data_IF_419861179212
#
_entry.id   IF_419861179212
#
_cell.length_a   1.000
_cell.length_b   1.000
_cell.length_c   1.000
_cell.angle_alpha   90.00
_cell.angle_beta   90.00
_cell.angle_gamma   90.00
#
_symmetry.space_group_name_H-M   'P 1'
#
loop_
_entity.id
_entity.type
_entity.pdbx_description
1 polymer ?
#
# COMPACT_ATOMS: atom_id res chain seq x y z
N UNK A 1 60.88 57.51 13.82
CA UNK A 1 60.26 56.74 14.18
C UNK A 1 59.02 57.20 13.33
N UNK A 2 58.20 56.47 12.35
CA UNK A 2 57.05 56.27 11.92
C UNK A 2 56.49 54.89 12.03
N UNK A 3 55.40 55.81 13.14
CA UNK A 3 54.09 54.45 13.24
C UNK A 3 53.08 54.29 11.63
N UNK A 4 53.27 53.04 11.08
CA UNK A 4 52.36 52.94 10.39
C UNK A 4 51.19 51.88 10.40
N UNK A 5 50.05 53.18 11.04
CA UNK A 5 48.55 52.26 10.76
C UNK A 5 47.90 51.65 10.19
N UNK A 6 48.02 50.41 9.82
CA UNK A 6 46.93 48.99 9.45
C UNK A 6 45.89 48.91 9.70
N UNK A 7 44.96 49.98 8.54
CA UNK A 7 43.14 49.58 8.86
C UNK A 7 43.19 48.34 8.06
N UNK A 8 42.53 47.40 8.96
CA UNK A 8 42.21 46.20 8.36
C UNK A 8 40.28 46.23 8.29
N UNK A 9 40.45 46.73 6.45
CA UNK A 9 39.12 46.43 6.34
C UNK A 9 38.32 44.89 6.19
N UNK A 10 37.40 44.65 6.85
CA UNK A 10 36.47 43.70 7.30
C UNK A 10 35.59 43.65 5.78
N UNK A 11 35.52 42.93 4.98
CA UNK A 11 34.55 42.90 3.72
C UNK A 11 33.63 41.30 4.56
N UNK A 12 32.79 41.87 5.29
CA UNK A 12 31.68 40.95 5.08
C UNK A 12 31.22 40.55 3.76
N UNK A 13 31.79 39.71 3.46
CA UNK A 13 30.74 38.99 2.70
C UNK A 13 29.10 38.24 2.81
N UNK A 14 28.25 39.07 3.07
CA UNK A 14 26.71 38.03 3.13
C UNK A 14 26.01 37.35 2.13
N UNK A 15 26.44 36.60 1.83
CA UNK A 15 25.90 35.36 0.66
C UNK A 15 24.65 35.28 1.47
N UNK A 16 24.15 35.97 0.47
CA UNK A 16 22.22 35.88 0.30
C UNK A 16 22.37 34.41 -0.14
N UNK A 17 21.74 33.41 1.21
CA UNK A 17 21.53 32.09 0.47
C UNK A 17 19.62 32.84 0.17
N UNK A 18 19.41 33.11 -1.19
CA UNK A 18 18.01 32.77 -1.60
C UNK A 18 17.48 31.35 -1.54
N UNK A 19 17.19 30.98 -0.60
CA UNK A 19 16.08 29.64 0.03
C UNK A 19 15.06 29.76 -1.26
N UNK A 20 15.04 29.35 -2.38
CA UNK A 20 13.63 29.47 -2.94
C UNK A 20 12.88 28.54 -2.12
N UNK A 21 11.95 29.14 -1.46
CA UNK A 21 10.83 29.12 -0.60
C UNK A 21 10.21 28.10 -1.65
N UNK A 22 10.08 26.60 -1.60
CA UNK A 22 9.03 25.60 -2.35
C UNK A 22 7.74 26.37 -2.45
N UNK A 23 6.94 26.78 -3.52
CA UNK A 23 5.47 26.96 -3.68
C UNK A 23 4.94 25.93 -2.69
N UNK A 24 4.23 26.18 -1.64
CA UNK A 24 3.45 25.33 -0.69
C UNK A 24 1.88 24.86 -1.45
N UNK A 25 1.84 25.66 -2.57
CA UNK A 25 0.81 25.36 -3.49
C UNK A 25 0.87 25.68 -5.08
N UNK A 26 0.27 24.50 -5.45
CA UNK A 26 1.10 23.63 -6.68
C UNK A 26 -0.10 23.52 -7.96
N UNK A 27 0.12 24.13 -9.16
CA UNK A 27 -0.60 23.33 -10.10
C UNK A 27 -0.34 22.12 -11.01
N UNK A 28 -0.76 20.98 -10.96
CA UNK A 28 -0.71 20.12 -11.44
C UNK A 28 -1.64 19.97 -12.77
N UNK A 29 -1.19 19.53 -14.10
CA UNK A 29 -1.79 19.15 -15.12
C UNK A 29 -2.18 17.73 -15.29
N UNK A 30 -3.54 17.29 -15.66
CA UNK A 30 -3.40 15.47 -15.56
C UNK A 30 -4.84 15.44 -17.22
N UNK A 31 -4.00 15.40 -18.09
CA UNK A 31 -4.65 15.48 -19.30
C UNK A 31 -5.25 16.71 -19.62
N UNK A 32 -4.72 18.09 -19.25
CA UNK A 32 -5.81 19.04 -19.86
C UNK A 32 -6.35 19.89 -18.45
N UNK A 33 -6.36 18.99 -17.31
CA UNK A 33 -6.94 19.32 -16.15
C UNK A 33 -6.38 19.77 -15.35
N UNK A 34 -6.68 20.76 -14.87
CA UNK A 34 -5.67 21.97 -13.66
C UNK A 34 -6.05 20.85 -12.54
N UNK A 35 -5.30 20.72 -11.69
CA UNK A 35 -5.35 20.26 -10.11
C UNK A 35 -4.72 21.22 -9.65
N UNK A 36 -5.39 21.62 -8.43
CA UNK A 36 -5.03 22.31 -7.36
C UNK A 36 -3.83 21.71 -6.32
N UNK A 37 -3.02 21.21 -5.95
CA UNK A 37 -2.10 20.67 -4.81
C UNK A 37 -1.77 21.40 -3.84
N UNK A 38 -2.65 21.31 -2.63
CA UNK A 38 -1.62 21.82 -1.62
C UNK A 38 -0.85 21.48 -0.51
N UNK A 39 0.39 22.14 -0.19
CA UNK A 39 1.26 21.86 0.69
C UNK A 39 1.12 22.66 2.08
N UNK A 40 0.44 23.39 2.26
CA UNK A 40 0.32 24.61 3.38
C UNK A 40 -0.55 24.42 4.59
N UNK A 41 -0.14 23.33 5.01
CA UNK A 41 -1.07 23.22 6.60
C UNK A 41 -1.81 24.10 6.84
N UNK A 42 -1.45 25.39 6.83
CA UNK A 42 -2.61 26.65 7.18
C UNK A 42 -3.58 26.81 6.54
N UNK A 43 -3.56 25.94 5.08
CA UNK A 43 -4.69 26.40 4.17
C UNK A 43 -5.90 25.27 4.46
N UNK A 44 -5.51 24.20 5.30
CA UNK A 44 -6.41 22.92 5.16
C UNK A 44 -7.66 23.81 6.00
N UNK A 45 -8.87 23.24 5.40
CA UNK A 45 -10.35 23.91 6.28
C UNK A 45 -10.52 23.23 7.45
N UNK A 46 -11.36 23.62 7.97
CA UNK A 46 -12.03 23.02 9.79
C UNK A 46 -12.79 21.65 8.99
N UNK A 47 -12.18 20.53 9.33
CA UNK A 47 -12.90 19.55 9.04
C UNK A 47 -13.60 18.75 10.33
N UNK A 48 -14.23 18.28 10.17
CA UNK A 48 -14.80 16.76 11.36
C UNK A 48 -14.90 15.64 10.71
N UNK A 49 -14.62 14.67 11.78
CA UNK A 49 -14.22 13.26 11.46
C UNK A 49 -15.25 12.05 11.85
N UNK A 50 -16.05 11.42 11.48
CA UNK A 50 -17.27 10.66 11.95
C UNK A 50 -16.69 9.42 12.51
N UNK A 51 -17.32 8.99 13.88
CA UNK A 51 -17.14 8.30 14.80
C UNK A 51 -16.89 7.15 13.99
N UNK A 52 -16.11 6.20 13.84
CA UNK A 52 -16.35 4.59 13.59
C UNK A 52 -16.83 3.54 14.42
N UNK A 53 -17.34 4.16 16.14
CA UNK A 53 -18.27 3.23 16.71
C UNK A 53 -19.45 3.88 16.77
N UNK A 54 -20.30 4.81 15.73
CA UNK A 54 -21.47 5.35 15.26
C UNK A 54 -22.09 4.47 14.08
N UNK A 55 -22.72 3.90 13.94
CA UNK A 55 -23.67 3.78 12.72
C UNK A 55 -24.33 5.09 12.17
N UNK A 56 -23.82 4.88 10.58
CA UNK A 56 -25.15 6.15 10.15
C UNK A 56 -26.70 6.07 10.14
N UNK A 57 -27.26 5.67 10.92
CA UNK A 57 -28.67 5.91 11.60
C UNK A 57 -28.38 6.49 12.64
N UNK A 58 -26.97 6.75 13.70
CA UNK A 58 -26.37 7.31 15.02
C UNK A 58 -27.06 6.54 15.95
N UNK A 59 -26.96 5.78 15.86
CA UNK A 59 -26.83 4.40 16.95
C UNK A 59 -25.23 4.11 17.28
N UNK A 60 -24.90 4.18 18.36
CA UNK A 60 -23.96 3.74 19.06
C UNK A 60 -23.42 2.39 19.12
N UNK A 61 -22.24 1.96 18.48
CA UNK A 61 -21.78 0.32 18.71
C UNK A 61 -21.66 0.19 20.45
N UNK A 62 -22.44 -1.10 20.88
CA UNK A 62 -22.26 -1.32 22.49
C UNK A 62 -21.41 -2.50 22.44
N UNK A 63 -21.32 -3.34 21.67
CA UNK A 63 -21.01 -4.59 21.24
C UNK A 63 -19.96 -4.93 20.46
N UNK A 64 -19.15 -6.33 20.62
CA UNK A 64 -18.61 -6.76 19.48
C UNK A 64 -19.37 -7.17 18.38
N UNK A 65 -20.57 -7.58 18.99
CA UNK A 65 -21.47 -7.92 17.80
C UNK A 65 -22.16 -6.47 16.99
N UNK A 66 -22.35 -5.59 17.84
CA UNK A 66 -22.48 -4.25 16.81
C UNK A 66 -21.17 -3.55 15.97
N UNK A 67 -20.73 -4.02 16.46
CA UNK A 67 -19.66 -3.86 16.03
C UNK A 67 -19.26 -4.52 14.20
N UNK A 68 -19.10 -5.75 15.17
CA UNK A 68 -18.97 -6.67 12.97
C UNK A 68 -19.97 -5.96 11.82
N UNK A 69 -21.26 -6.18 12.69
CA UNK A 69 -22.22 -5.09 11.52
C UNK A 69 -22.05 -3.66 11.39
N UNK A 70 -21.14 -2.87 12.38
CA UNK A 70 -20.82 -1.36 11.89
C UNK A 70 -19.80 -1.57 10.82
N UNK A 71 -18.54 -2.76 10.93
CA UNK A 71 -17.22 -2.79 10.14
C UNK A 71 -18.12 -3.25 8.69
N UNK A 72 -18.88 -4.17 8.35
CA UNK A 72 -19.89 -4.34 7.39
C UNK A 72 -20.29 -2.88 6.70
N UNK A 73 -20.71 -2.20 7.37
CA UNK A 73 -21.56 -1.00 6.95
C UNK A 73 -20.59 0.00 6.44
N UNK A 74 -19.14 0.05 7.40
CA UNK A 74 -17.91 0.94 6.57
C UNK A 74 -17.68 0.32 5.57
N UNK A 75 -17.44 -1.03 5.49
CA UNK A 75 -16.85 -1.57 4.12
C UNK A 75 -17.90 -1.37 2.70
N UNK A 76 -19.30 -1.48 3.22
CA UNK A 76 -20.38 -1.07 2.09
C UNK A 76 -20.10 0.19 1.68
N UNK A 77 -19.92 1.14 2.20
CA UNK A 77 -19.94 2.40 2.00
C UNK A 77 -18.05 2.77 0.98
N UNK A 78 -17.12 2.33 1.49
CA UNK A 78 -15.76 2.07 0.80
C UNK A 78 -16.28 1.34 -0.42
N UNK A 79 -16.97 0.66 -0.41
CA UNK A 79 -16.59 -0.45 -1.87
C UNK A 79 -18.16 0.52 -2.47
N UNK A 80 -18.72 0.67 -2.20
CA UNK A 80 -19.98 1.85 -2.78
C UNK A 80 -19.20 3.23 -3.75
N UNK A 81 -18.61 3.74 -2.95
CA UNK A 81 -18.33 5.68 -3.04
C UNK A 81 -16.70 5.71 -3.30
N UNK A 82 -15.63 4.14 -3.23
CA UNK A 82 -14.19 4.67 -3.01
C UNK A 82 -13.93 3.55 -4.06
N UNK A 83 -13.51 2.55 -3.65
CA UNK A 83 -13.13 1.14 -4.01
C UNK A 83 -14.04 0.27 -5.37
N UNK A 84 -14.83 0.66 -5.54
CA UNK A 84 -15.71 -0.48 -6.03
C UNK A 84 -16.27 -1.68 -4.90
N UNK A 85 -17.52 -2.48 -5.53
CA UNK A 85 -17.91 -3.37 -5.20
C UNK A 85 -16.81 -4.33 -5.43
N UNK A 86 -16.63 -5.63 -4.27
CA UNK A 86 -15.54 -6.66 -5.17
C UNK A 86 -16.68 -7.80 -5.78
N UNK A 87 -16.04 -8.13 -6.85
CA UNK A 87 -16.86 -9.05 -7.55
C UNK A 87 -16.87 -10.63 -6.58
N UNK A 88 -17.87 -11.34 -7.16
CA UNK A 88 -18.04 -12.53 -6.58
C UNK A 88 -16.80 -13.36 -6.60
N UNK A 89 -16.78 -14.66 -5.79
CA UNK A 89 -15.69 -15.73 -5.84
C UNK A 89 -15.56 -16.12 -7.17
N UNK A 90 -14.28 -16.14 -7.51
CA UNK A 90 -13.77 -16.99 -8.88
C UNK A 90 -14.40 -18.63 -9.06
N UNK A 91 -14.66 -19.22 -10.32
CA UNK A 91 -15.67 -20.21 -10.97
C UNK A 91 -14.47 -21.22 -10.07
N UNK A 92 -13.58 -20.95 -10.49
CA UNK A 92 -12.32 -22.17 -9.33
C UNK A 92 -10.83 -21.34 -8.93
N UNK A 93 -10.20 -21.77 -8.28
CA UNK A 93 -9.10 -21.53 -8.13
C UNK A 93 -8.10 -22.61 -8.03
N UNK A 94 -6.94 -22.55 -9.31
CA UNK A 94 -6.31 -23.71 -9.49
C UNK A 94 -4.46 -23.45 -9.31
N UNK A 95 -3.95 -24.31 -8.81
CA UNK A 95 -2.86 -24.12 -8.40
C UNK A 95 -1.39 -24.76 -8.77
N UNK A 96 -0.99 -24.49 -9.75
CA UNK A 96 0.13 -25.35 -10.59
C UNK A 96 1.45 -24.92 -10.20
N UNK A 97 1.91 -25.75 -9.52
CA UNK A 97 3.19 -25.87 -9.50
C UNK A 97 4.45 -25.93 -10.49
N UNK A 98 5.03 -25.03 -10.96
CA UNK A 98 5.73 -24.95 -12.26
C UNK A 98 7.22 -25.17 -11.73
N UNK A 99 7.77 -24.63 -10.65
CA UNK A 99 9.21 -24.43 -10.51
C UNK A 99 9.45 -25.16 -8.71
N UNK A 100 10.62 -25.97 -8.18
CA UNK A 100 10.27 -25.66 -7.17
C UNK A 100 12.26 -26.18 -6.95
N UNK A 101 12.87 -25.35 -6.24
CA UNK A 101 14.30 -25.05 -6.30
C UNK A 101 14.72 -24.86 -5.12
N UNK A 102 16.32 -25.69 -4.43
CA UNK A 102 16.87 -25.11 -3.65
C UNK A 102 17.31 -23.78 -3.71
N UNK A 103 17.22 -22.76 -3.12
CA UNK A 103 17.70 -21.56 -3.55
C UNK A 103 18.28 -20.98 -1.95
N UNK A 104 18.51 -19.75 -2.03
CA UNK A 104 19.76 -18.59 -1.26
C UNK A 104 20.56 -19.17 -0.26
N UNK A 105 21.38 -19.88 -1.28
CA UNK A 105 22.64 -20.57 -0.36
C UNK A 105 22.35 -22.02 0.13
N UNK A 106 20.99 -22.36 -0.09
CA UNK A 106 20.61 -24.07 0.90
C UNK A 106 20.00 -23.43 1.64
N UNK A 107 19.52 -21.71 2.04
CA UNK A 107 18.28 -21.86 2.77
C UNK A 107 17.00 -21.58 2.66
N UNK A 108 16.57 -21.55 1.80
CA UNK A 108 15.08 -21.87 1.21
C UNK A 108 14.89 -22.67 0.10
N UNK A 109 13.57 -23.05 0.20
CA UNK A 109 12.94 -23.61 -1.13
C UNK A 109 12.05 -22.25 -1.18
N UNK A 110 12.38 -22.58 -2.90
CA UNK A 110 11.55 -21.99 -3.33
C UNK A 110 10.92 -22.26 -4.82
N UNK A 111 9.47 -21.84 -4.38
CA UNK A 111 8.24 -22.48 -5.64
C UNK A 111 7.86 -21.47 -6.31
N UNK A 112 7.81 -21.54 -7.43
CA UNK A 112 6.84 -21.03 -8.19
C UNK A 112 4.94 -21.55 -8.64
N UNK A 113 4.39 -20.69 -8.63
CA UNK A 113 3.39 -20.92 -9.00
C UNK A 113 2.13 -20.45 -10.00
N UNK A 114 1.48 -20.62 -10.69
CA UNK A 114 0.44 -20.61 -11.90
C UNK A 114 -0.56 -20.62 -11.14
N UNK A 115 -1.24 -19.46 -10.88
CA UNK A 115 -2.39 -19.80 -10.14
C UNK A 115 -3.92 -18.71 -11.65
N UNK A 116 -4.74 -20.01 -11.69
CA UNK A 116 -5.60 -19.86 -12.53
C UNK A 116 -7.15 -19.48 -11.85
N UNK A 117 -7.91 -18.90 -12.62
CA UNK A 117 -9.46 -18.88 -12.07
C UNK A 117 -10.52 -19.60 -12.48
N UNK A 118 -10.38 -20.64 -13.29
CA UNK A 118 -11.36 -21.17 -14.58
C UNK A 118 -10.66 -22.73 -14.17
N UNK A 119 -11.64 -23.62 -14.73
CA UNK A 119 -11.36 -24.99 -14.16
C UNK A 119 -10.08 -25.63 -15.22
N UNK A 120 -10.83 -25.07 -16.51
CA UNK A 120 -9.76 -25.04 -18.16
C UNK A 120 -8.68 -24.59 -18.34
N UNK A 121 -8.39 -23.99 -16.91
CA UNK A 121 -7.10 -22.73 -16.96
C UNK A 121 -6.77 -22.03 -18.02
N UNK A 122 -8.11 -21.68 -18.67
CA UNK A 122 -8.19 -20.24 -19.93
C UNK A 122 -8.23 -18.68 -18.68
N UNK A 123 -7.74 -18.02 -19.71
CA UNK A 123 -8.24 -16.24 -18.94
C UNK A 123 -6.94 -16.04 -18.63
N UNK A 124 -7.14 -15.14 -18.01
CA UNK A 124 -5.74 -14.63 -16.85
C UNK A 124 -5.35 -15.30 -15.91
N UNK A 125 -3.78 -15.44 -15.61
CA UNK A 125 -3.74 -15.83 -14.23
C UNK A 125 -2.59 -14.98 -13.46
N UNK A 126 -2.17 -15.59 -12.50
CA UNK A 126 -1.17 -14.77 -11.96
C UNK A 126 -0.19 -15.55 -11.37
N UNK A 127 1.23 -15.57 -11.60
CA UNK A 127 2.28 -16.09 -11.11
C UNK A 127 2.74 -15.73 -9.89
N UNK A 128 2.61 -16.76 -9.11
CA UNK A 128 2.87 -16.43 -7.55
C UNK A 128 4.41 -16.90 -7.58
N UNK A 129 5.38 -16.28 -6.20
CA UNK A 129 7.03 -16.83 -5.89
C UNK A 129 6.87 -17.32 -4.22
N UNK A 130 7.58 -17.78 -3.80
CA UNK A 130 7.07 -18.09 -2.66
C UNK A 130 8.80 -18.88 -2.14
N UNK A 131 9.29 -18.12 -1.24
CA UNK A 131 10.35 -18.68 -0.38
C UNK A 131 9.99 -19.35 0.87
N UNK A 132 11.00 -20.13 1.73
CA UNK A 132 9.89 -21.12 2.46
C UNK A 132 11.48 -21.58 2.99
N UNK A 133 11.81 -21.16 4.25
CA UNK A 133 12.84 -21.72 5.39
C UNK A 133 12.89 -23.30 5.61
N UNK A 134 14.36 -23.61 5.14
CA UNK A 134 14.48 -25.10 4.69
C UNK A 134 14.94 -25.69 5.59
N UNK A 135 14.86 -25.39 7.43
CA UNK A 135 15.35 -25.46 8.48
C UNK A 135 14.17 -25.18 9.45
N UNK A 136 13.24 -24.51 8.95
CA UNK A 136 12.18 -24.52 9.93
C UNK A 136 11.45 -26.03 10.27
N UNK A 137 11.17 -26.39 11.27
CA UNK A 137 11.18 -27.45 11.84
C UNK A 137 9.29 -27.80 11.91
N UNK A 138 8.58 -26.67 11.71
CA UNK A 138 6.71 -26.41 12.27
C UNK A 138 6.73 -25.21 10.77
N UNK A 139 5.23 -25.11 10.56
CA UNK A 139 4.90 -24.46 9.78
C UNK A 139 5.39 -22.78 10.25
N UNK A 140 5.47 -21.74 9.01
CA UNK A 140 6.49 -20.82 9.36
C UNK A 140 4.81 -20.21 8.83
N UNK A 141 5.12 -18.33 9.40
CA UNK A 141 4.64 -17.67 8.48
C UNK A 141 4.61 -16.75 7.66
N UNK A 142 3.73 -16.16 7.12
CA UNK A 142 4.25 -15.64 5.69
C UNK A 142 4.10 -14.44 5.76
N UNK A 143 5.22 -13.33 4.79
CA UNK A 143 4.62 -12.22 4.46
C UNK A 143 4.83 -12.03 3.17
N UNK A 144 3.43 -11.39 2.57
CA UNK A 144 2.61 -11.34 1.34
C UNK A 144 2.52 -10.17 0.80
N UNK A 145 2.95 -9.78 -0.47
CA UNK A 145 3.18 -8.51 -0.69
C UNK A 145 2.84 -8.66 -2.09
N UNK A 146 2.68 -7.46 -3.50
CA UNK A 146 2.78 -7.53 -4.55
C UNK A 146 3.98 -6.43 -5.15
N UNK A 147 4.56 -7.25 -6.49
CA UNK A 147 5.73 -6.26 -6.69
C UNK A 147 5.48 -5.63 -8.08
N UNK A 148 6.38 -4.40 -8.24
CA UNK A 148 5.98 -3.36 -9.23
C UNK A 148 6.37 -4.21 -11.16
N UNK A 149 7.81 -4.84 -11.07
CA UNK A 149 8.04 -5.12 -12.57
C UNK A 149 8.17 -6.56 -12.83
N UNK A 150 7.93 -7.07 -11.91
CA UNK A 150 7.75 -9.14 -11.94
C UNK A 150 8.53 -9.90 -10.83
N UNK A 151 8.44 -11.15 -10.81
CA UNK A 151 8.79 -11.83 -10.08
C UNK A 151 10.43 -11.95 -9.64
N UNK A 152 11.21 -11.88 -11.04
CA UNK A 152 12.84 -11.57 -11.23
C UNK A 152 13.53 -10.81 -10.84
N UNK A 153 12.05 -9.50 -9.92
CA UNK A 153 13.00 -7.94 -9.39
C UNK A 153 13.30 -8.35 -7.83
N UNK A 154 12.84 -9.32 -7.37
CA UNK A 154 13.20 -9.88 -6.28
C UNK A 154 14.42 -10.37 -5.93
N UNK A 155 14.69 -11.28 -6.51
CA UNK A 155 15.96 -11.95 -6.15
C UNK A 155 17.09 -12.52 -8.11
N UNK A 156 18.63 -11.89 -7.97
CA UNK A 156 19.36 -12.58 -8.68
C UNK A 156 19.31 -14.08 -9.59
N UNK A 157 18.08 -14.43 -9.47
CA UNK A 157 18.13 -16.25 -9.64
C UNK A 157 18.01 -16.02 -11.46
N UNK A 158 18.53 -16.72 -11.84
CA UNK A 158 18.20 -16.92 -13.61
C UNK A 158 17.24 -17.77 -14.16
N UNK A 159 16.44 -18.60 -13.32
CA UNK A 159 15.14 -19.03 -13.32
C UNK A 159 14.44 -18.68 -13.16
N UNK A 160 14.63 -17.35 -13.10
CA UNK A 160 12.88 -17.00 -12.56
C UNK A 160 12.54 -16.15 -13.53
N UNK A 161 11.51 -16.39 -14.83
CA UNK A 161 11.10 -15.51 -15.96
C UNK A 161 11.05 -14.51 -15.71
N UNK A 162 10.99 -13.31 -16.71
CA UNK A 162 11.02 -12.22 -16.47
C UNK A 162 9.76 -12.18 -17.01
N UNK A 163 8.88 -11.36 -16.68
CA UNK A 163 7.55 -10.69 -16.55
C UNK A 163 7.59 -10.26 -18.29
N UNK A 164 6.91 -11.08 -18.83
CA UNK A 164 6.41 -10.42 -20.46
C UNK A 164 5.31 -9.55 -20.83
N UNK A 165 4.22 -9.54 -19.56
CA UNK A 165 3.17 -8.83 -19.38
C UNK A 165 3.60 -6.96 -20.10
N UNK A 166 2.84 -5.98 -19.55
CA UNK A 166 2.37 -4.80 -19.46
C UNK A 166 3.27 -4.99 -18.67
N UNK A 167 4.38 -3.65 -18.25
CA UNK A 167 5.02 -3.37 -16.82
C UNK A 167 4.70 -1.71 -17.23
N UNK A 168 4.89 -0.87 -15.74
CA UNK A 168 4.72 0.73 -16.40
C UNK A 168 5.88 1.23 -16.65
N UNK A 169 5.70 1.73 -17.53
CA UNK A 169 7.77 1.72 -17.93
C UNK A 169 8.19 3.45 -16.90
N UNK A 170 9.49 2.98 -16.58
CA UNK A 170 10.47 3.53 -16.08
C UNK A 170 11.78 3.35 -16.20
N UNK A 171 13.09 3.88 -15.12
CA UNK A 171 14.40 4.12 -15.86
C UNK A 171 14.92 2.23 -16.42
N UNK A 172 14.31 1.64 -15.31
CA UNK A 172 15.18 0.13 -15.88
C UNK A 172 13.91 -0.67 -16.80
N UNK A 173 12.81 -0.15 -17.08
CA UNK A 173 12.12 -0.94 -17.96
C UNK A 173 12.36 -0.87 -19.97
N UNK A 174 12.35 -1.51 -20.66
CA UNK A 174 12.48 -1.56 -21.92
C UNK A 174 10.36 -0.65 -22.24
N UNK A 175 10.65 0.79 -22.23
CA UNK A 175 9.58 0.76 -22.21
C UNK A 175 8.29 0.66 -21.10
N UNK A 176 7.19 0.21 -21.90
CA UNK A 176 6.23 -0.67 -20.73
C UNK A 176 6.52 -2.40 -21.10
N UNK A 177 7.57 -2.56 -20.64
CA UNK A 177 8.21 -4.14 -20.54
C UNK A 177 9.38 -4.19 -19.76
N UNK A 178 9.00 -5.06 -18.87
CA UNK A 178 9.88 -5.63 -18.04
C UNK A 178 11.19 -6.34 -18.57
N UNK A 179 12.41 -5.87 -18.48
CA UNK A 179 13.90 -6.67 -18.89
C UNK A 179 15.08 -7.10 -17.91
N UNK A 180 15.69 -7.80 -18.42
CA UNK A 180 16.74 -8.45 -17.44
C UNK A 180 17.39 -7.53 -17.07
N UNK A 181 17.26 -6.15 -17.16
CA UNK A 181 17.99 -5.14 -16.04
C UNK A 181 17.43 -4.92 -14.87
N UNK A 182 15.92 -5.38 -14.53
CA UNK A 182 16.01 -4.97 -13.28
C UNK A 182 15.52 -6.53 -12.63
N UNK A 183 16.20 -8.01 -13.10
CA UNK A 183 16.71 -8.64 -12.50
C UNK A 183 17.42 -8.68 -10.96
N UNK A 184 17.10 -8.95 -9.97
CA UNK A 184 17.36 -8.70 -8.86
C UNK A 184 17.63 -7.55 -8.26
N UNK A 185 17.24 -6.66 -8.90
CA UNK A 185 17.39 -5.20 -8.26
C UNK A 185 17.00 -4.89 -7.39
N UNK A 186 15.92 -5.21 -6.66
CA UNK A 186 15.52 -4.78 -4.69
C UNK A 186 16.27 -6.32 -4.10
N UNK A 187 17.59 -6.07 -4.58
CA UNK A 187 18.62 -6.80 -3.75
C UNK A 187 19.71 -5.94 -3.69
N UNK A 188 20.10 -4.79 -4.60
CA UNK A 188 20.72 -3.87 -4.83
C UNK A 188 20.80 -2.53 -3.51
N UNK A 189 21.53 -2.30 -2.60
CA UNK A 189 21.08 -1.35 -1.38
C UNK A 189 20.98 -0.07 -2.18
N UNK A 190 21.20 0.55 -2.99
CA UNK A 190 20.99 1.38 -3.46
C UNK A 190 19.59 2.32 -4.77
N UNK A 191 19.01 0.21 -4.49
CA UNK A 191 17.67 0.80 -4.93
C UNK A 191 16.43 1.09 -3.95
N UNK A 192 15.80 2.10 -5.10
CA UNK A 192 14.48 3.02 -4.28
C UNK A 192 13.31 1.86 -3.18
N UNK A 193 13.42 0.74 -3.42
CA UNK A 193 13.07 -0.34 -2.49
C UNK A 193 13.80 -1.70 -2.57
N UNK A 194 14.13 -2.19 -1.56
CA UNK A 194 15.35 -3.49 -1.16
C UNK A 194 14.10 -4.66 -0.71
N UNK A 195 14.09 -5.89 -1.24
CA UNK A 195 13.49 -7.18 -0.43
C UNK A 195 14.75 -7.91 0.32
N UNK A 196 14.67 -8.01 1.36
CA UNK A 196 15.51 -8.27 2.09
C UNK A 196 15.25 -10.12 2.60
N UNK A 197 15.60 -10.94 1.42
CA UNK A 197 15.01 -12.19 1.37
C UNK A 197 15.73 -12.88 3.14
N UNK A 198 17.24 -12.42 3.19
CA UNK A 198 17.94 -12.92 3.85
C UNK A 198 17.61 -12.94 5.77
N UNK A 199 17.36 -11.84 5.77
CA UNK A 199 16.53 -11.34 6.87
C UNK A 199 15.29 -11.89 7.28
N UNK A 200 14.09 -11.98 6.01
CA UNK A 200 12.72 -12.73 6.38
C UNK A 200 13.28 -14.04 6.37
N UNK A 201 13.82 -14.65 6.56
CA UNK A 201 14.38 -16.52 6.05
C UNK A 201 14.92 -16.14 7.52
N UNK A 202 15.60 -15.68 8.34
CA UNK A 202 16.23 -15.19 9.20
C UNK A 202 15.62 -15.42 10.75
N UNK A 203 14.58 -14.58 9.88
CA UNK A 203 13.64 -14.42 11.05
C UNK A 203 12.15 -15.65 11.09
N UNK A 204 12.18 -16.85 10.05
CA UNK A 204 11.74 -17.73 10.12
C UNK A 204 10.16 -17.56 9.51
N UNK A 205 10.02 -16.71 8.45
CA UNK A 205 8.88 -16.23 7.56
C UNK A 205 9.32 -16.68 6.47
N UNK A 206 8.05 -17.32 5.61
CA UNK A 206 7.88 -17.53 4.12
C UNK A 206 7.94 -15.89 3.68
N UNK A 207 8.60 -16.37 2.33
CA UNK A 207 7.77 -14.05 1.59
C UNK A 207 7.33 -15.14 0.31
N UNK A 208 6.33 -14.19 0.16
CA UNK A 208 5.54 -14.81 -0.98
C UNK A 208 5.13 -12.99 -1.79
N UNK A 209 5.00 -13.23 -3.09
CA UNK A 209 4.74 -11.81 -4.22
C UNK A 209 4.39 -12.81 -5.19
N UNK A 210 3.90 -11.47 -6.28
CA UNK A 210 3.48 -11.88 -7.34
C UNK A 210 3.56 -10.33 -8.02
N UNK A 211 3.30 -9.96 -9.81
CA UNK A 211 3.37 -8.93 -9.83
C UNK A 211 2.33 -8.26 -10.03
N UNK A 212 1.93 -6.97 -9.73
CA UNK A 212 0.37 -6.22 -9.59
C UNK A 212 -0.02 -6.25 -11.02
N UNK A 213 0.57 -6.09 -12.20
CA UNK A 213 0.64 -5.23 -13.40
C UNK A 213 -0.30 -6.71 -14.14
N UNK A 214 0.31 -7.96 -13.59
CA UNK A 214 -0.37 -9.47 -13.81
C UNK A 214 -1.93 -9.76 -13.48
N UNK A 215 -2.08 -8.75 -12.68
CA UNK A 215 -3.63 -8.45 -12.09
C UNK A 215 -4.17 -7.42 -12.60
N UNK A 216 -3.64 -6.48 -12.58
CA UNK A 216 -4.48 -5.66 -13.90
C UNK A 216 -3.30 -4.28 -14.16
N UNK A 217 -3.04 -4.11 -15.04
CA UNK A 217 -2.28 -2.67 -15.59
C UNK A 217 -2.63 -1.27 -15.07
N UNK A 218 -0.92 -0.53 -14.93
CA UNK A 218 -1.54 0.28 -14.51
C UNK A 218 -0.67 1.82 -15.00
N UNK A 219 -1.72 2.32 -16.59
CA UNK A 219 -0.73 2.56 -17.34
C UNK A 219 -1.19 4.35 -16.11
N UNK A 220 -0.35 5.08 -16.59
CA UNK A 220 -0.19 6.71 -16.22
C UNK A 220 -0.84 7.65 -16.93
N UNK A 221 -1.95 8.82 -16.48
CA UNK A 221 -2.49 9.67 -17.08
C UNK A 221 -2.12 10.41 -18.03
N UNK A 222 -0.95 9.85 -18.64
CA UNK A 222 -0.58 10.83 -19.69
C UNK A 222 -0.35 9.40 -20.85
N UNK A 223 -0.54 7.82 -20.94
CA UNK A 223 -0.65 6.67 -21.58
C UNK A 223 -1.75 7.43 -23.13
N UNK A 224 -1.09 7.25 -24.18
CA UNK A 224 -1.72 7.15 -25.14
C UNK A 224 -2.30 5.78 -25.78
N UNK A 225 -3.16 5.32 -26.69
CA UNK A 225 -3.99 4.14 -26.93
C UNK A 225 -2.72 3.42 -27.49
N UNK A 226 -2.61 1.93 -27.42
CA UNK A 226 -3.40 1.19 -26.65
C UNK A 226 -4.22 1.10 -25.05
N UNK A 227 -2.75 1.67 -24.25
CA UNK A 227 -2.39 2.11 -23.04
C UNK A 227 -3.20 2.74 -22.36
N UNK A 228 -4.67 2.92 -22.42
CA UNK A 228 -5.19 4.03 -21.76
C UNK A 228 -5.76 3.65 -20.69
N UNK A 229 -5.79 5.06 -19.78
CA UNK A 229 -6.30 4.12 -18.06
C UNK A 229 -7.50 4.11 -18.05
N UNK A 230 -8.68 4.29 -19.18
CA UNK A 230 -10.14 4.18 -18.82
C UNK A 230 -10.40 2.60 -19.22
N UNK A 231 -9.33 2.34 -20.52
CA UNK A 231 -9.93 0.78 -21.05
C UNK A 231 -8.91 -0.13 -20.78
N UNK A 232 -7.64 -0.15 -21.01
CA UNK A 232 -6.22 -1.02 -20.51
C UNK A 232 -6.45 -1.55 -19.27
N UNK A 233 -6.44 -0.64 -18.08
CA UNK A 233 -6.10 -0.76 -16.87
C UNK A 233 -7.14 -1.59 -16.59
N UNK A 234 -8.56 -1.67 -17.63
CA UNK A 234 -9.74 -2.91 -16.86
C UNK A 234 -9.70 -4.00 -18.00
N UNK A 235 -8.47 -4.74 -17.70
CA UNK A 235 -7.74 -5.94 -18.40
C UNK A 235 -7.05 -6.95 -17.20
N UNK A 236 -6.62 -8.17 -17.76
CA UNK A 236 -6.38 -9.06 -16.62
C UNK A 236 -7.40 -9.77 -15.96
N UNK A 237 -7.56 -9.76 -14.41
CA UNK A 237 -8.11 -10.36 -13.78
C UNK A 237 -9.33 -9.80 -14.21
N UNK A 238 -10.21 -8.70 -14.04
CA UNK A 238 -11.16 -8.05 -14.74
C UNK A 238 -11.79 -8.61 -16.03
N UNK A 239 -11.05 -9.68 -17.06
CA UNK A 239 -11.46 -10.33 -17.61
C UNK A 239 -12.18 -12.08 -17.07
N UNK A 240 -12.22 -12.06 -15.79
CA UNK A 240 -13.05 -13.24 -14.86
C UNK A 240 -14.52 -12.51 -15.00
N UNK A 241 -14.50 -11.02 -14.82
CA UNK A 241 -15.88 -10.70 -14.13
C UNK A 241 -16.74 -9.96 -15.26
N UNK A 242 -16.72 -10.52 -16.62
CA UNK A 242 -17.21 -10.07 -17.92
C UNK A 242 -17.12 -8.83 -18.56
N UNK A 243 -18.15 -7.72 -19.07
CA UNK A 243 -18.03 -6.57 -19.62
C UNK A 243 -18.50 -5.57 -18.51
N UNK A 244 -17.76 -4.63 -18.30
CA UNK A 244 -18.10 -3.55 -17.13
C UNK A 244 -19.24 -2.85 -17.57
N UNK A 245 -19.93 -2.72 -16.80
CA UNK A 245 -21.34 -2.21 -16.56
C UNK A 245 -20.75 -0.44 -16.86
N UNK A 246 -20.61 0.51 -17.80
CA UNK A 246 -20.52 1.72 -17.36
C UNK A 246 -21.86 2.48 -17.02
N UNK A 247 -22.79 2.21 -16.87
CA UNK A 247 -24.08 2.63 -16.27
C UNK A 247 -23.74 2.70 -14.97
N UNK A 248 -22.97 1.66 -14.08
CA UNK A 248 -22.99 1.64 -12.51
C UNK A 248 -21.57 2.96 -12.12
N UNK A 249 -21.57 3.43 -11.23
CA UNK A 249 -20.77 4.36 -10.45
C UNK A 249 -19.53 3.66 -9.74
N UNK A 250 -20.01 2.46 -9.23
CA UNK A 250 -19.38 1.78 -7.86
C UNK A 250 -18.77 0.39 -8.54
N UNK A 251 -18.82 0.55 -10.25
CA UNK A 251 -17.70 -0.51 -10.31
C UNK A 251 -16.21 -0.98 -9.84
N UNK A 252 -15.84 -2.38 -9.03
CA UNK A 252 -14.25 -2.55 -9.16
C UNK A 252 -13.37 -1.89 -9.71
N UNK A 253 -12.34 -1.56 -8.68
CA UNK A 253 -11.11 -0.61 -9.40
C UNK A 253 -10.14 -1.33 -9.62
N UNK A 254 -8.71 -0.57 -9.94
CA UNK A 254 -7.19 -1.38 -10.18
C UNK A 254 -7.06 -2.07 -8.26
N UNK A 255 -7.40 -0.47 -7.54
CA UNK A 255 -6.47 -0.68 -6.31
C UNK A 255 -7.93 -2.29 -5.65
N UNK A 256 -9.31 -2.32 -5.93
CA UNK A 256 -9.89 -3.21 -5.19
C UNK A 256 -9.49 -5.16 -6.07
N UNK A 257 -8.96 -4.81 -7.71
CA UNK A 257 -8.14 -5.82 -7.77
C UNK A 257 -6.84 -6.49 -7.17
N UNK A 258 -6.62 -5.45 -7.07
CA UNK A 258 -5.13 -5.48 -6.11
C UNK A 258 -5.32 -6.33 -4.74
N UNK A 259 -6.13 -5.82 -4.46
CA UNK A 259 -6.84 -5.93 -3.04
C UNK A 259 -7.26 -7.69 -3.16
N UNK A 260 -8.14 -8.19 -3.98
CA UNK A 260 -8.62 -9.22 -4.05
C UNK A 260 -7.91 -10.65 -4.88
N UNK A 261 -6.26 -9.90 -5.11
CA UNK A 261 -5.31 -10.61 -5.62
C UNK A 261 -4.30 -11.41 -4.35
N UNK A 262 -4.44 -9.86 -3.44
CA UNK A 262 -3.73 -10.35 -2.20
C UNK A 262 -4.27 -11.72 -1.67
N UNK A 263 -5.74 -11.54 -1.68
CA UNK A 263 -6.46 -12.60 -0.83
C UNK A 263 -6.52 -13.70 -1.72
N UNK A 264 -6.40 -13.48 -2.63
CA UNK A 264 -5.84 -15.19 -3.53
C UNK A 264 -4.78 -15.86 -3.14
N UNK A 265 -3.57 -14.64 -3.01
CA UNK A 265 -2.36 -15.23 -2.95
C UNK A 265 -2.51 -15.68 -1.38
N UNK A 266 -3.32 -15.25 -0.69
CA UNK A 266 -3.73 -16.03 1.26
C UNK A 266 -4.45 -17.31 0.68
N UNK A 267 -5.22 -18.09 -0.13
CA UNK A 267 -5.47 -18.80 -0.56
C UNK A 267 -4.57 -19.75 -1.07
N UNK A 268 -3.09 -19.50 -1.88
CA UNK A 268 -2.57 -20.45 -1.72
C UNK A 268 -1.63 -20.63 -0.81
N UNK A 269 -1.72 -19.78 0.17
CA UNK A 269 -0.61 -19.76 1.31
C UNK A 269 -1.26 -21.04 2.11
N UNK A 270 -2.60 -21.00 2.58
CA UNK A 270 -3.67 -21.86 3.02
C UNK A 270 -3.37 -23.21 2.35
N UNK A 271 -2.90 -23.37 1.06
CA UNK A 271 -2.70 -24.79 0.88
C UNK A 271 -1.18 -25.24 0.81
N UNK A 272 -0.03 -24.49 1.33
CA UNK A 272 1.19 -24.96 1.62
C UNK A 272 1.38 -25.40 2.85
N UNK A 273 1.89 -26.68 3.33
CA UNK A 273 2.01 -27.00 4.27
C UNK A 273 3.08 -26.73 5.48
N UNK A 274 3.77 -25.91 4.30
CA UNK A 274 5.09 -25.65 5.51
C UNK A 274 4.57 -24.54 5.71
N UNK A 275 3.57 -23.85 5.66
CA UNK A 275 3.25 -21.91 5.95
C UNK A 275 1.90 -21.74 6.87
N UNK A 276 2.29 -21.72 7.78
CA UNK A 276 1.20 -21.45 8.56
C UNK A 276 0.39 -19.60 8.33
N UNK A 277 -0.93 -20.26 7.57
CA UNK A 277 -1.34 -18.95 7.15
C UNK A 277 -2.51 -17.96 8.02
N UNK A 278 -2.45 -18.49 9.17
CA UNK A 278 -3.36 -17.86 10.43
C UNK A 278 -2.26 -16.58 10.72
N UNK A 279 -0.72 -16.77 10.54
CA UNK A 279 -0.18 -15.90 10.80
C UNK A 279 0.75 -15.39 9.88
N UNK A 280 -0.25 -14.71 8.89
CA UNK A 280 -0.13 -13.69 7.45
C UNK A 280 0.46 -12.28 7.89
N UNK A 281 1.40 -12.05 7.38
CA UNK A 281 1.58 -10.44 7.27
C UNK A 281 1.26 -10.25 5.98
N UNK A 282 0.20 -8.92 5.57
CA UNK A 282 0.34 -8.31 4.18
C UNK A 282 0.87 -7.16 4.52
N UNK A 283 1.42 -6.58 3.56
CA UNK A 283 2.50 -5.05 2.78
C UNK A 283 2.43 -5.00 1.68
N UNK A 284 3.13 -3.61 1.24
CA UNK A 284 3.38 -2.98 0.19
C UNK A 284 3.09 -1.66 0.28
N UNK A 285 4.10 -1.33 -0.69
CA UNK A 285 4.68 0.36 -0.90
C UNK A 285 3.40 1.24 -1.95
N UNK A 286 3.22 2.10 -1.52
CA UNK A 286 2.62 3.63 -2.24
C UNK A 286 1.00 2.64 -2.13
N UNK A 287 0.95 2.41 -3.64
CA UNK A 287 -0.28 1.61 -4.24
C UNK A 287 -0.75 0.92 -3.95
N UNK A 288 0.35 -0.18 -3.86
CA UNK A 288 0.35 -1.73 -2.92
C UNK A 288 -0.18 -1.40 -1.72
N UNK A 289 0.58 -0.43 -0.76
CA UNK A 289 0.40 -0.55 0.28
C UNK A 289 -1.06 -0.16 0.93
N UNK A 290 -1.90 0.57 -0.28
CA UNK A 290 -2.99 0.94 -0.52
C UNK A 290 -4.50 -0.85 -0.55
N UNK A 291 -3.48 -1.23 -1.82
CA UNK A 291 -4.35 -2.70 -2.05
C UNK A 291 -3.87 -3.46 -0.52
N UNK A 292 -2.74 -3.14 0.00
CA UNK A 292 -2.86 -4.25 1.11
C UNK A 292 -3.17 -3.75 1.98
N UNK A 293 -3.35 -2.49 2.58
CA UNK A 293 -4.58 -1.80 3.72
C UNK A 293 -5.92 -2.45 2.90
N UNK A 294 -6.41 -2.32 2.31
CA UNK A 294 -7.63 -2.55 1.62
C UNK A 294 -7.82 -3.88 1.55
N UNK A 295 -7.18 -4.99 1.30
CA UNK A 295 -6.96 -6.27 1.62
C UNK A 295 -7.43 -6.64 3.06
N UNK A 296 -6.53 -5.80 4.20
CA UNK A 296 -6.63 -6.41 5.20
C UNK A 296 -7.74 -6.07 6.27
N UNK A 297 -8.59 -4.92 5.05
CA UNK A 297 -10.19 -4.36 5.66
C UNK A 297 -11.15 -5.48 5.49
N UNK A 298 -11.28 -5.94 3.72
CA UNK A 298 -11.52 -7.00 3.50
C UNK A 298 -11.62 -8.46 4.08
N UNK A 299 -10.35 -8.97 3.82
CA UNK A 299 -10.21 -10.30 4.49
C UNK A 299 -9.76 -10.65 5.67
N UNK A 300 -10.12 -10.59 7.15
CA UNK A 300 -9.99 -10.87 7.94
C UNK A 300 -9.15 -11.63 8.67
N UNK A 301 -8.90 -12.50 7.25
CA UNK A 301 -7.52 -13.90 7.43
C UNK A 301 -6.65 -13.40 7.34
N UNK A 302 -6.00 -12.03 7.63
CA UNK A 302 -4.74 -11.08 7.57
C UNK A 302 -4.65 -11.00 8.68
N UNK A 303 -3.63 -11.85 9.40
CA UNK A 303 -3.29 -11.20 10.97
C UNK A 303 -2.60 -10.29 11.17
N UNK A 304 -1.49 -9.52 10.57
CA UNK A 304 -1.04 -8.42 10.64
C UNK A 304 -0.90 -7.60 9.12
N UNK A 305 -1.20 -6.42 9.04
CA UNK A 305 -1.24 -5.42 8.38
C UNK A 305 -0.23 -4.58 8.11
N UNK A 306 0.68 -4.03 7.56
CA UNK A 306 1.70 -3.08 7.05
C UNK A 306 2.14 -2.32 6.26
N UNK A 307 0.92 -1.68 5.84
CA UNK A 307 0.79 -0.70 4.60
C UNK A 307 1.97 0.20 4.41
N UNK A 308 2.78 0.49 3.65
CA UNK A 308 3.70 1.39 3.66
C UNK A 308 3.94 2.58 2.44
N UNK A 309 3.96 3.56 3.03
CA UNK A 309 3.72 4.79 2.36
C UNK A 309 2.20 5.09 1.38
N UNK A 310 1.36 5.04 2.00
CA UNK A 310 -0.25 5.05 1.13
C UNK A 310 -0.72 6.01 -0.07
N UNK A 311 -0.05 7.52 0.96
CA UNK A 311 -0.45 8.63 0.40
C UNK A 311 -1.88 8.67 0.44
N UNK A 312 -2.70 9.42 -0.47
CA UNK A 312 -3.96 9.73 -0.42
C UNK A 312 -4.68 8.49 -0.91
N UNK A 313 -5.99 8.29 -0.53
CA UNK A 313 -6.54 7.22 -0.31
C UNK A 313 -5.86 5.78 -0.04
N UNK A 314 -5.30 6.39 0.61
CA UNK A 314 -4.11 5.23 1.74
C UNK A 314 -4.93 5.28 2.98
N UNK A 315 -4.14 5.62 4.27
CA UNK A 315 -3.78 5.56 5.47
C UNK A 315 -4.48 7.22 5.66
N UNK A 316 -3.78 8.60 4.94
CA UNK A 316 -3.92 9.79 4.98
C UNK A 316 -5.57 10.48 5.31
N UNK A 317 -6.17 11.24 6.24
CA UNK A 317 -7.33 11.45 6.35
C UNK A 317 -7.26 12.62 4.93
N UNK A 318 -8.19 12.02 4.03
CA UNK A 318 -8.74 12.63 2.84
C UNK A 318 -9.52 14.20 2.85
N UNK A 319 -10.44 14.76 4.00
CA UNK A 319 -10.85 15.70 4.34
C UNK A 319 -9.46 17.14 4.23
N UNK A 320 -8.94 16.39 4.83
CA UNK A 320 -7.30 17.41 4.98
C UNK A 320 -7.25 17.95 3.88
N UNK A 321 -7.11 17.45 2.41
CA UNK A 321 -7.32 18.19 0.81
C UNK A 321 -5.88 18.54 0.88
N UNK A 322 -4.74 17.73 1.49
CA UNK A 322 -3.25 18.05 1.64
C UNK A 322 -3.13 16.94 0.33
N UNK A 323 -1.75 16.87 -0.14
CA UNK A 323 -0.49 16.28 -1.08
C UNK A 323 -1.23 15.72 -1.83
N UNK A 324 -1.07 14.14 -2.28
CA UNK A 324 -2.36 13.76 -3.11
C UNK A 324 -3.79 13.82 -2.91
N UNK A 325 -4.21 14.47 -3.00
CA UNK A 325 -5.68 15.24 -2.68
C UNK A 325 -6.51 14.47 -3.26
N UNK A 326 -8.12 13.86 -3.14
CA UNK A 326 -9.36 13.50 -3.99
C UNK A 326 -9.05 14.06 -5.58
N UNK A 327 -8.99 15.40 -5.69
CA UNK A 327 -8.82 16.14 -7.00
C UNK A 327 -7.76 15.27 -7.86
N UNK A 328 -6.52 15.19 -7.06
CA UNK A 328 -5.37 14.35 -7.31
C UNK A 328 -5.86 13.03 -7.92
N UNK A 329 -6.56 12.32 -6.80
CA UNK A 329 -7.08 10.82 -7.52
C UNK A 329 -7.24 10.37 -8.64
N UNK A 330 -8.68 11.61 -8.69
CA UNK A 330 -9.68 11.12 -10.08
C UNK A 330 -9.32 11.42 -11.17
N UNK A 331 -8.67 12.31 -11.37
CA UNK A 331 -7.68 12.92 -12.89
C UNK A 331 -6.27 12.29 -12.97
N UNK A 332 -5.36 11.76 -11.94
CA UNK A 332 -4.07 11.30 -12.46
C UNK A 332 -4.33 9.37 -12.12
N UNK A 333 -5.22 9.12 -11.83
CA UNK A 333 -5.29 7.88 -11.36
C UNK A 333 -6.62 7.40 -11.44
N UNK A 334 -7.57 7.78 -12.58
CA UNK A 334 -9.01 7.23 -12.70
C UNK A 334 -9.38 6.08 -12.75
N UNK A 335 -8.38 5.32 -12.87
CA UNK A 335 -9.06 3.66 -12.87
C UNK A 335 -8.74 3.05 -11.46
N UNK A 336 -8.31 4.08 -10.76
CA UNK A 336 -7.66 3.50 -9.10
C UNK A 336 -8.78 3.37 -7.82
N UNK A 337 -10.46 4.39 -8.51
CA UNK A 337 -11.38 4.99 -7.60
C UNK A 337 -12.62 4.24 -8.34
N UNK A 338 -13.58 4.20 -8.37
CA UNK A 338 -14.62 4.08 -8.92
C UNK A 338 -15.59 5.85 -8.58
N UNK A 339 -16.31 5.72 -9.96
CA UNK A 339 -16.94 7.18 -10.51
C UNK A 339 -17.68 7.49 -9.16
N UNK A 340 -17.90 6.75 -8.60
CA UNK A 340 -19.00 7.49 -7.17
C UNK A 340 -17.99 8.70 -6.71
N UNK A 341 -16.51 8.25 -6.43
CA UNK A 341 -16.17 9.13 -5.62
C UNK A 341 -15.58 10.36 -6.18
N UNK A 342 -16.08 10.40 -7.44
CA UNK A 342 -15.51 11.83 -8.37
C UNK A 342 -16.58 13.50 -7.83
N UNK A 343 -17.68 13.23 -6.72
CA UNK A 343 -18.67 13.73 -6.39
C UNK A 343 -18.05 14.67 -5.25
N UNK A 344 -16.74 14.03 -4.64
CA UNK A 344 -16.36 14.69 -3.44
C UNK A 344 -15.05 15.36 -3.60
N UNK A 345 -14.51 15.37 -4.97
CA UNK A 345 -13.77 16.24 -5.60
C UNK A 345 -13.42 18.06 -5.01
N UNK A 346 -14.37 18.26 -5.26
CA UNK A 346 -15.07 20.26 -5.25
C UNK A 346 -14.63 20.31 -3.69
N UNK A 347 -14.79 19.77 -2.67
CA UNK A 347 -14.75 19.80 -1.33
C UNK A 347 -14.67 18.79 0.18
N UNK A 348 -13.55 17.80 -0.24
CA UNK A 348 -13.71 16.39 0.23
C UNK A 348 -13.45 16.86 1.98
N UNK A 349 -13.32 18.25 2.85
CA UNK A 349 -13.86 18.16 4.03
C UNK A 349 -15.33 18.59 4.16
N UNK A 350 -16.01 18.96 3.07
CA UNK A 350 -17.48 19.42 3.61
C UNK A 350 -18.24 17.43 2.96
N UNK A 351 -17.49 17.32 1.61
CA UNK A 351 -18.73 16.56 0.66
C UNK A 351 -18.69 14.86 1.63
N UNK A 352 -17.24 14.80 1.89
CA UNK A 352 -17.24 13.35 2.69
C UNK A 352 -18.10 12.75 3.59
N UNK A 353 -18.48 11.75 3.95
CA UNK A 353 -19.24 11.29 5.26
C UNK A 353 -18.70 9.86 5.85
N UNK A 354 -17.46 9.82 5.51
CA UNK A 354 -16.56 8.83 5.54
C UNK A 354 -15.37 9.40 5.54
N UNK A 355 -14.06 8.85 5.87
CA UNK A 355 -12.50 9.09 5.74
C UNK A 355 -11.62 7.89 6.05
N UNK A 356 -10.29 7.72 5.66
CA UNK A 356 -9.29 7.16 5.94
C UNK A 356 -9.38 6.36 7.22
N UNK A 357 -9.47 6.67 8.31
CA UNK A 357 -9.51 6.23 9.29
C UNK A 357 -10.55 5.15 10.01
N UNK A 358 -11.49 5.20 9.03
CA UNK A 358 -12.38 4.44 8.90
C UNK A 358 -12.43 3.24 8.38
N UNK A 359 -11.50 3.30 7.32
CA UNK A 359 -10.92 1.64 6.93
C UNK A 359 -9.76 1.23 7.61
N UNK A 360 -9.17 1.92 8.28
CA UNK A 360 -7.95 1.59 9.44
C UNK A 360 -8.80 0.64 10.82
N UNK A 361 -9.75 1.35 10.61
CA UNK A 361 -10.57 0.72 11.98
C UNK A 361 -11.23 -0.66 11.38
N UNK A 362 -11.44 -0.84 10.23
CA UNK A 362 -11.97 -2.20 9.84
C UNK A 362 -11.13 -3.18 9.81
N UNK A 363 -9.70 -2.88 10.15
CA UNK A 363 -8.61 -4.00 10.58
C UNK A 363 -8.63 -4.33 11.79
N UNK A 364 -9.20 -3.57 12.91
CA UNK A 364 -9.79 -4.24 14.08
C UNK A 364 -9.90 -5.09 14.27
N UNK A 365 -9.80 -5.84 15.25
CA UNK A 365 -9.15 -6.24 16.41
C UNK A 365 -7.83 -6.87 15.40
N UNK A 366 -7.02 -6.95 14.99
CA UNK A 366 -6.02 -7.97 14.18
C UNK A 366 -4.64 -6.35 14.17
N UNK A 367 -3.37 -6.66 14.29
CA UNK A 367 -2.79 -6.05 14.06
C UNK A 367 -2.22 -5.00 13.17
N UNK A 368 -2.26 -3.89 12.88
CA UNK A 368 -1.78 -2.88 12.03
C UNK A 368 -0.98 -1.90 12.46
N UNK A 369 0.30 -2.14 11.38
CA UNK A 369 1.25 -0.90 11.44
C UNK A 369 1.32 0.24 10.13
N UNK A 370 0.78 1.61 10.32
CA UNK A 370 1.43 2.01 9.57
C UNK A 370 2.65 3.46 9.37
N UNK A 371 3.53 2.97 8.08
CA UNK A 371 4.55 2.83 8.14
C UNK A 371 4.91 4.59 7.02
N UNK A 372 5.29 5.09 7.74
CA UNK A 372 5.29 6.72 6.48
C UNK A 372 6.44 7.23 6.57
N UNK A 373 6.96 8.39 5.10
CA UNK A 373 8.32 8.90 5.09
C UNK A 373 7.68 10.55 4.77
N UNK A 374 8.56 11.12 5.66
CA UNK A 374 8.22 12.58 5.40
C UNK A 374 9.24 13.60 4.63
N UNK A 375 10.02 13.07 3.73
CA UNK A 375 11.07 13.21 2.39
C UNK A 375 9.96 14.33 1.60
N UNK A 376 8.73 13.72 1.49
CA UNK A 376 8.31 14.09 0.51
C UNK A 376 6.55 14.57 1.10
N UNK A 377 6.08 15.89 1.09
CA UNK A 377 4.44 16.54 1.61
C UNK A 377 3.56 16.03 0.65
N UNK A 378 3.63 15.04 -0.37
CA UNK A 378 2.51 14.52 -1.11
C UNK A 378 1.89 13.16 -0.91
N UNK A 379 2.92 13.07 0.24
CA UNK A 379 2.04 12.12 0.83
C UNK A 379 1.24 11.85 2.86
N UNK A 380 1.02 13.45 2.81
CA UNK A 380 0.81 13.89 3.85
C UNK A 380 0.87 12.66 4.97
N UNK A 381 2.21 12.72 5.73
CA UNK A 381 2.49 11.78 6.96
C UNK A 381 1.56 11.94 8.28
N UNK A 382 1.49 13.39 8.24
CA UNK A 382 0.67 13.67 9.70
C UNK A 382 -1.15 13.44 9.11
N UNK A 383 -0.82 13.63 8.19
CA UNK A 383 -2.40 12.93 7.93
C UNK A 383 -2.90 11.41 8.40
N UNK A 384 -1.26 10.71 7.68
CA UNK A 384 -1.83 8.92 8.31
C UNK A 384 -2.10 9.29 9.75
N UNK A 385 -1.07 9.80 10.58
CA UNK A 385 -1.16 9.72 12.29
C UNK A 385 -2.44 10.12 12.44
N UNK A 386 -2.59 11.34 11.94
CA UNK A 386 -4.04 12.05 12.58
C UNK A 386 -5.24 10.71 12.19
N UNK A 387 -5.26 9.91 11.13
CA UNK A 387 -6.41 9.36 10.72
C UNK A 387 -5.38 7.42 11.83
N UNK A 388 -4.65 7.56 12.66
CA UNK A 388 -4.57 6.35 13.22
C UNK A 388 -5.21 6.78 14.39
N UNK A 389 -5.17 8.00 14.83
CA UNK A 389 -5.35 8.90 16.38
C UNK A 389 -6.78 8.47 16.14
N UNK A 390 -7.74 8.83 14.91
CA UNK A 390 -9.02 8.71 15.13
C UNK A 390 -9.45 7.35 14.80
N UNK A 391 -8.74 6.11 14.33
CA UNK A 391 -9.00 4.98 14.51
C UNK A 391 -9.26 4.29 15.50
N UNK A 392 -8.01 4.56 16.72
CA UNK A 392 -7.61 3.75 17.63
C UNK A 392 -8.34 3.72 18.66
N UNK A 393 -9.00 4.40 19.06
CA UNK A 393 -10.75 3.63 19.87
C UNK A 393 -10.88 2.49 19.52
N UNK A 394 -11.09 2.08 18.62
CA UNK A 394 -11.60 0.85 18.29
C UNK A 394 -11.18 -0.21 18.36
N UNK A 395 -9.91 -0.43 18.62
CA UNK A 395 -8.66 -1.35 19.22
C UNK A 395 -9.10 -1.80 20.82
N UNK A 396 -9.02 -0.10 21.05
CA UNK A 396 -9.44 -0.06 22.69
C UNK A 396 -10.71 -0.47 23.23
N UNK A 397 -12.14 0.08 22.77
CA UNK A 397 -13.32 -0.60 22.47
C UNK A 397 -13.15 -2.64 22.37
N UNK A 398 -12.34 -3.15 21.30
CA UNK A 398 -12.31 -4.11 21.26
C UNK A 398 -11.49 -4.92 22.37
N UNK A 399 -11.02 -4.23 23.22
CA UNK A 399 -10.21 -4.98 24.40
C UNK A 399 -8.59 -5.34 24.11
N UNK A 400 -8.15 -4.35 23.00
CA UNK A 400 -6.64 -4.55 22.34
C UNK A 400 -6.00 -3.34 22.84
N UNK A 401 -4.53 -3.56 22.81
CA UNK A 401 -3.73 -2.96 23.03
C UNK A 401 -3.87 -1.56 21.88
N UNK A 402 -3.70 -0.72 21.46
CA UNK A 402 -3.83 0.07 20.73
C UNK A 402 -2.64 1.32 20.58
N UNK A 403 -2.49 1.91 19.93
CA UNK A 403 -1.09 3.16 19.36
C UNK A 403 -1.55 4.01 20.80
N UNK A 404 -0.34 4.35 21.51
CA UNK A 404 -0.10 5.29 22.11
C UNK A 404 -0.27 6.89 22.25
N UNK A 405 -1.08 7.46 22.69
CA UNK A 405 -1.57 8.54 22.76
C UNK A 405 -0.25 9.44 23.14
N UNK A 406 0.38 9.66 21.89
CA UNK A 406 1.63 10.52 22.08
C UNK A 406 1.26 11.87 20.90
N UNK A 407 1.93 12.78 21.02
CA UNK A 407 2.36 13.58 19.99
C UNK A 407 2.53 13.03 18.43
N UNK A 408 2.86 13.98 17.79
CA UNK A 408 3.13 13.74 15.97
C UNK A 408 4.40 12.88 15.91
N UNK A 409 4.61 11.79 15.40
CA UNK A 409 6.21 11.39 16.00
C UNK A 409 7.25 12.20 15.07
N UNK A 410 8.59 12.40 15.44
CA UNK A 410 10.10 12.30 15.16
C UNK A 410 10.32 11.03 14.13
N UNK A 411 10.81 11.69 13.24
CA UNK A 411 11.34 9.99 12.14
C UNK A 411 12.24 9.06 13.31
N UNK A 412 12.22 8.04 12.81
CA UNK A 412 12.53 7.24 13.62
C UNK A 412 11.95 6.99 15.11
N UNK A 413 11.09 7.69 15.26
CA UNK A 413 10.64 7.53 16.77
C UNK A 413 9.05 6.27 16.24
N UNK A 414 9.84 5.17 17.61
CA UNK A 414 8.64 4.32 18.12
C UNK A 414 7.66 4.47 19.26
N UNK A 415 7.44 5.91 19.88
CA UNK A 415 6.86 5.70 20.78
C UNK A 415 5.33 5.70 20.27
N UNK A 416 4.84 6.11 19.07
CA UNK A 416 3.55 5.61 18.85
C UNK A 416 3.06 4.12 18.30
N UNK A 417 4.19 3.18 18.30
CA UNK A 417 3.99 2.08 18.37
C UNK A 417 3.30 1.53 19.54
N UNK A 418 2.17 0.35 19.79
CA UNK A 418 1.47 -0.13 20.47
C UNK A 418 1.45 -1.75 20.30
N UNK A 419 0.92 -2.51 20.79
CA UNK A 419 0.96 -3.91 21.22
C UNK A 419 0.23 -4.57 19.48
N UNK A 420 -0.68 -3.47 18.88
CA UNK A 420 -2.00 -4.15 17.93
C UNK A 420 -2.10 -3.57 16.69
N UNK A 421 -1.66 -2.04 17.34
CA UNK A 421 -1.83 -0.53 16.04
C UNK A 421 -0.50 0.34 16.77
N UNK A 422 -0.16 0.96 15.55
CA UNK A 422 0.89 1.93 15.62
C UNK A 422 1.17 2.51 14.26
N UNK A 423 1.80 3.57 14.68
CA UNK A 423 2.41 4.73 13.09
C UNK A 423 4.08 4.70 13.44
N UNK A 424 4.70 4.51 12.69
CA UNK A 424 6.45 5.34 12.55
C UNK A 424 6.29 5.72 11.24
N UNK A 425 7.42 6.86 11.00
CA UNK A 425 7.74 6.97 9.73
C UNK A 425 9.14 7.64 10.00
N UNK A 426 9.93 7.64 8.37
CA UNK A 426 11.66 8.08 8.47
C UNK A 426 11.79 8.91 7.34
N UNK A 427 12.98 9.53 7.11
CA UNK A 427 13.05 10.66 6.79
C UNK A 427 13.95 9.84 5.11
N UNK A 428 14.01 8.75 4.89
CA UNK A 428 14.62 8.63 3.56
C UNK A 428 13.22 8.50 2.60
N UNK A 429 13.72 8.22 1.10
CA UNK A 429 13.31 8.51 0.03
C UNK A 429 11.98 7.61 0.03
N UNK A 430 11.24 7.71 -0.92
CA UNK A 430 10.00 6.68 -1.42
C UNK A 430 9.91 5.36 -1.91
N UNK A 431 10.00 4.45 -0.96
CA UNK A 431 10.42 2.98 -1.02
C UNK A 431 10.31 2.20 0.32
N UNK A 432 10.35 0.90 0.09
CA UNK A 432 10.42 -0.04 0.98
C UNK A 432 11.97 -0.17 1.26
N UNK A 433 12.45 0.25 2.86
CA UNK A 433 13.47 0.68 3.18
C UNK A 433 14.11 -0.86 4.31
N UNK A 434 15.55 -0.58 4.86
CA UNK A 434 15.75 -2.08 5.71
C UNK A 434 15.25 -2.09 6.53
N UNK A 435 14.61 -0.54 7.37
CA UNK A 435 14.10 -0.37 8.34
C UNK A 435 12.58 -0.27 8.52
N UNK A 436 11.91 0.04 7.31
CA UNK A 436 10.51 -0.44 7.07
C UNK A 436 10.59 -1.91 7.17
N UNK A 437 11.21 -2.90 6.86
CA UNK A 437 11.09 -4.54 6.60
C UNK A 437 11.46 -4.22 8.44
N UNK A 438 12.54 -4.01 8.84
CA UNK A 438 12.72 -4.50 10.42
C UNK A 438 11.33 -3.86 11.41
N UNK A 439 11.26 -3.20 11.51
CA UNK A 439 9.65 -2.34 11.84
C UNK A 439 8.72 -3.23 11.84
N UNK A 440 8.55 -4.06 10.63
CA UNK A 440 7.95 -4.68 10.11
C UNK A 440 7.49 -6.19 10.87
N UNK A 441 8.85 -6.56 10.87
CA UNK A 441 9.04 -8.18 11.54
C UNK A 441 9.29 -8.23 12.98
N UNK A 442 9.67 -7.68 13.35
CA UNK A 442 9.60 -6.92 15.16
C UNK A 442 7.98 -6.64 15.69
N UNK A 443 7.21 -6.23 14.55
CA UNK A 443 6.08 -5.83 15.03
C UNK A 443 4.90 -7.56 15.04
N UNK A 444 5.01 -7.56 14.01
CA UNK A 444 4.67 -8.69 13.42
C UNK A 444 4.99 -10.23 14.23
N UNK A 445 6.40 -10.13 14.70
CA UNK A 445 7.11 -10.95 15.81
C UNK A 445 6.05 -10.96 17.08
N UNK A 446 6.08 -9.55 17.50
CA UNK A 446 5.39 -9.33 19.05
C UNK A 446 3.78 -9.82 18.79
N UNK A 447 2.94 -9.70 17.27
CA UNK A 447 1.51 -9.81 16.71
C UNK A 447 1.28 -11.57 17.28
N UNK A 448 2.59 -12.51 16.95
CA UNK A 448 2.33 -13.65 16.75
C UNK A 448 2.86 -14.51 18.69
N UNK A 449 3.87 -13.25 19.51
CA UNK A 449 4.20 -13.85 20.35
C UNK A 449 5.50 -14.34 20.62
N UNK A 450 6.46 -14.00 19.41
CA UNK A 450 7.48 -14.91 19.41
C UNK A 450 8.47 -13.87 20.05
#
# INVERSE_FOLDING_TARGET
MKVIRVTAAVCAVLAAFTVHAAKLVVTNDYNGVKVLVNYDESRIAPYTLEDPLTFVDGRKVKSQADWRVRREEILEIFAKEMYGVEPPKPEALITDLVNEKVTAAGFAIRRQYKMYFKADRTGPCINWILWIPRWAKKPVPVVSFLNYRGNHELVCDDDIPVQTGWTRAGKHTDGNRSSERTRGMMQDANSDSIFPLAMILARGYAAMSACYCEVSPDPGYNQKPPYEQKTFAYTGVFDLWGKRDESRTDNITALGAWAWALSRGLDLAERVPEIDAKRSVVTGCSRLGKAALLAAARDERFAVCVPNQTGGGGAPLAKRNYGENVNTEIHAFTHWYCRAYDKYAPDPAKLLTFDQHMLLACVAPRALLIEGFDTSRWMDTEGEYLACKAAAPVWKFLGKGTMPDVPYPDNYDLSAIGDSFGYVRRSEDHGISGYDWQWMLDFADRAFGK
#
